data_IF_007369389888
#
_entry.id   IF_007369389888
#
_cell.length_a   1.000
_cell.length_b   1.000
_cell.length_c   1.000
_cell.angle_alpha   90.00
_cell.angle_beta   90.00
_cell.angle_gamma   90.00
#
_symmetry.space_group_name_H-M   'P 1'
#
loop_
_entity.id
_entity.type
_entity.pdbx_description
1 polymer ?
#
# COMPACT_ATOMS: atom_id res chain seq x y z
N UNK A 1 -16.42 23.51 4.88
CA UNK A 1 -14.87 24.73 4.35
C UNK A 1 -15.09 24.68 3.22
N UNK A 2 -15.25 25.61 2.61
CA UNK A 2 -15.60 25.85 0.90
C UNK A 2 -14.40 27.07 0.68
N UNK A 3 -14.06 27.12 -0.39
CA UNK A 3 -12.57 27.99 -0.81
C UNK A 3 -13.33 29.39 -0.92
N UNK A 4 -14.59 30.08 -1.30
CA UNK A 4 -15.03 31.08 -0.59
C UNK A 4 -14.82 31.43 0.84
N UNK A 5 -14.92 30.48 1.39
CA UNK A 5 -14.71 30.91 3.23
C UNK A 5 -13.33 31.98 3.08
N UNK A 6 -12.03 31.33 2.31
CA UNK A 6 -10.97 32.39 2.06
C UNK A 6 -10.21 33.38 1.63
N UNK A 7 -11.10 34.16 0.89
CA UNK A 7 -10.90 34.96 -0.67
C UNK A 7 -10.07 36.01 -0.09
N UNK A 8 -9.98 36.13 1.07
CA UNK A 8 -9.01 37.07 1.94
C UNK A 8 -7.57 36.80 2.31
N UNK A 9 -7.15 35.45 1.92
CA UNK A 9 -6.01 34.96 2.25
C UNK A 9 -5.24 35.07 1.53
N UNK A 10 -4.12 35.92 1.45
CA UNK A 10 -3.31 36.43 0.70
C UNK A 10 -1.76 36.09 0.98
N UNK A 11 -1.53 35.89 2.03
CA UNK A 11 -0.11 35.67 2.24
C UNK A 11 0.63 34.13 2.41
N UNK A 12 -0.02 33.28 1.41
CA UNK A 12 0.28 31.51 1.46
C UNK A 12 1.86 31.25 1.04
N UNK A 13 2.43 30.61 1.87
CA UNK A 13 3.57 29.60 1.44
C UNK A 13 3.18 28.18 1.39
N UNK A 14 4.11 27.61 0.32
CA UNK A 14 4.54 25.96 0.34
C UNK A 14 5.65 26.07 0.71
N UNK A 15 6.27 24.89 1.59
CA UNK A 15 7.45 24.36 1.86
C UNK A 15 7.60 23.17 2.42
N UNK A 16 8.49 22.81 2.83
CA UNK A 16 9.10 21.57 3.52
C UNK A 16 7.99 21.13 4.68
N UNK A 17 7.41 22.36 5.82
CA UNK A 17 6.46 22.29 6.79
C UNK A 17 5.07 22.21 6.34
N UNK A 18 4.83 21.82 4.43
CA UNK A 18 3.78 22.07 3.86
C UNK A 18 3.15 23.72 3.76
N UNK A 19 1.52 23.74 3.57
CA UNK A 19 0.87 24.68 3.26
C UNK A 19 1.40 25.66 4.20
N UNK A 20 1.80 26.97 4.11
CA UNK A 20 1.33 27.96 5.52
C UNK A 20 0.28 29.23 5.31
N UNK A 21 0.02 29.46 6.13
CA UNK A 21 -0.81 30.61 6.30
C UNK A 21 -0.51 31.49 7.93
N UNK A 22 -0.13 33.06 7.25
CA UNK A 22 0.11 33.97 8.61
C UNK A 22 -1.14 34.34 8.96
N UNK A 23 -1.48 34.09 10.27
CA UNK A 23 -2.34 34.25 11.61
C UNK A 23 -3.33 35.06 11.68
N UNK A 24 -2.44 36.47 11.37
CA UNK A 24 -2.81 37.98 11.19
C UNK A 24 -4.14 37.74 9.87
N UNK A 25 -3.73 36.65 8.67
CA UNK A 25 -4.40 37.12 7.94
C UNK A 25 -5.87 36.04 7.75
N UNK A 26 -6.01 34.98 8.59
CA UNK A 26 -7.29 34.33 9.17
C UNK A 26 -8.55 35.45 10.29
N UNK A 27 -9.08 34.78 10.29
CA UNK A 27 -10.33 35.34 11.80
C UNK A 27 -10.16 34.15 12.40
N UNK A 28 -10.91 34.35 13.72
CA UNK A 28 -10.78 33.03 15.03
C UNK A 28 -11.53 32.06 14.25
N UNK A 29 -12.27 32.34 13.27
CA UNK A 29 -13.21 31.34 13.63
C UNK A 29 -13.29 30.36 12.09
N UNK A 30 -12.01 31.31 11.30
CA UNK A 30 -11.41 30.57 10.03
C UNK A 30 -10.36 29.79 10.53
N UNK A 31 -9.91 29.92 11.09
CA UNK A 31 -8.54 29.05 11.97
C UNK A 31 -9.28 28.00 12.79
N UNK A 32 -10.08 28.44 13.63
CA UNK A 32 -11.42 26.85 14.22
C UNK A 32 -11.58 25.73 13.40
N UNK A 33 -12.46 26.84 12.12
CA UNK A 33 -13.11 25.66 11.11
C UNK A 33 -11.85 25.14 10.45
N UNK A 34 -9.97 25.50 10.43
CA UNK A 34 -9.46 24.66 9.53
C UNK A 34 -8.85 23.85 10.73
N UNK A 35 -8.64 23.76 11.82
CA UNK A 35 -8.25 23.18 12.92
C UNK A 35 -9.15 22.29 13.07
N UNK A 36 -10.34 22.03 13.05
CA UNK A 36 -11.70 20.94 13.35
C UNK A 36 -11.53 20.29 12.07
N UNK A 37 -11.17 20.86 10.99
CA UNK A 37 -11.24 20.11 9.55
C UNK A 37 -9.85 19.12 9.37
N UNK A 38 -8.90 19.77 10.10
CA UNK A 38 -7.63 18.53 10.22
C UNK A 38 -6.98 17.92 11.41
N UNK A 39 -8.61 17.59 12.11
CA UNK A 39 -8.52 16.90 13.91
C UNK A 39 -9.38 15.87 13.01
N UNK A 40 -8.56 14.51 13.16
CA UNK A 40 -8.60 13.27 12.62
C UNK A 40 -9.34 12.50 14.56
N UNK A 41 -10.04 12.25 14.24
CA UNK A 41 -10.67 10.68 15.21
C UNK A 41 -10.59 9.97 13.69
N UNK A 42 -9.95 8.39 14.50
CA UNK A 42 -10.34 6.88 13.87
C UNK A 42 -11.43 6.72 14.26
N UNK A 43 -12.20 6.15 13.13
CA UNK A 43 -13.36 5.62 13.53
C UNK A 43 -12.88 4.05 13.91
N UNK A 44 -13.80 3.85 15.13
CA UNK A 44 -13.16 2.51 15.51
C UNK A 44 -14.55 1.49 14.50
N UNK A 45 -13.71 0.52 14.76
CA UNK A 45 -14.16 -0.92 14.07
C UNK A 45 -14.65 -1.46 15.24
N UNK A 46 -16.18 -1.70 15.28
CA UNK A 46 -17.02 -2.23 16.29
C UNK A 46 -16.34 -3.49 16.71
N UNK A 47 -16.73 -3.78 18.19
CA UNK A 47 -15.96 -5.08 18.83
C UNK A 47 -14.45 -5.19 18.82
N UNK A 48 -13.82 -4.27 17.98
CA UNK A 48 -12.16 -4.03 18.30
C UNK A 48 -11.63 -3.02 18.53
N UNK A 49 -10.78 -2.65 20.07
CA UNK A 49 -10.15 -1.14 20.17
C UNK A 49 -10.81 -0.78 21.19
N UNK A 50 -9.82 -0.22 21.85
CA UNK A 50 -10.59 1.30 22.71
C UNK A 50 -11.45 1.96 21.72
N UNK A 51 -12.78 1.68 22.93
CA UNK A 51 -13.49 2.30 22.61
C UNK A 51 -13.76 4.24 22.23
N UNK A 52 -12.51 5.13 22.70
CA UNK A 52 -12.68 6.48 22.04
C UNK A 52 -10.87 6.74 21.65
N UNK A 53 -10.63 6.63 20.51
CA UNK A 53 -9.38 6.79 20.07
C UNK A 53 -8.92 8.13 19.68
N UNK A 54 -7.78 8.36 20.30
CA UNK A 54 -7.35 9.51 20.78
C UNK A 54 -7.22 10.23 18.94
N UNK A 55 -7.77 11.04 19.07
CA UNK A 55 -7.74 12.55 18.23
C UNK A 55 -6.36 12.55 18.00
N UNK A 56 -5.84 12.43 16.65
CA UNK A 56 -4.24 13.30 15.98
C UNK A 56 -4.59 14.83 15.34
N UNK A 57 -3.55 15.41 15.45
CA UNK A 57 -3.56 16.95 14.18
C UNK A 57 -3.05 17.04 12.99
N UNK A 58 -3.07 16.84 11.98
CA UNK A 58 -2.82 16.84 10.94
C UNK A 58 -2.24 18.64 10.08
N UNK A 59 -2.63 19.21 11.10
CA UNK A 59 -1.99 20.80 11.26
C UNK A 59 -0.77 21.01 12.74
N UNK A 60 0.08 21.98 11.59
CA UNK A 60 1.09 22.15 12.91
C UNK A 60 1.03 23.76 13.09
N UNK A 61 1.11 24.30 14.34
CA UNK A 61 1.25 25.81 14.38
C UNK A 61 2.52 26.38 15.28
N UNK A 62 2.61 27.69 14.81
CA UNK A 62 3.19 28.27 16.04
C UNK A 62 2.42 29.76 16.05
N UNK A 63 3.40 30.78 17.10
CA UNK A 63 2.47 32.33 17.32
C UNK A 63 1.99 32.93 16.08
N UNK A 64 2.59 32.59 14.92
CA UNK A 64 2.20 33.47 13.48
C UNK A 64 1.77 32.79 12.37
N UNK A 65 2.09 31.21 12.55
CA UNK A 65 1.85 30.33 11.45
C UNK A 65 0.49 29.80 12.09
N UNK A 66 -0.32 29.12 10.92
CA UNK A 66 -0.22 27.70 10.88
C UNK A 66 0.11 26.81 9.71
N UNK A 67 0.32 25.83 9.87
CA UNK A 67 0.95 25.26 8.25
C UNK A 67 -0.08 23.91 8.63
N UNK A 68 -0.72 23.44 6.88
CA UNK A 68 -1.66 22.62 6.87
C UNK A 68 -0.60 21.61 5.81
N UNK A 69 -1.33 20.41 5.63
CA UNK A 69 -0.95 19.19 4.37
C UNK A 69 -0.98 20.42 2.93
N UNK A 70 0.48 19.90 2.35
CA UNK A 70 0.11 20.45 1.02
C UNK A 70 -1.09 20.80 0.10
N UNK A 71 -1.81 19.56 -0.18
CA UNK A 71 -3.04 19.62 -1.25
C UNK A 71 -4.17 20.20 -0.65
N UNK A 72 -4.08 20.15 0.92
CA UNK A 72 -5.43 20.74 1.74
C UNK A 72 -5.16 21.62 1.33
N UNK A 73 -4.07 22.37 1.64
CA UNK A 73 -4.12 23.96 1.54
C UNK A 73 -4.15 24.24 -0.36
N UNK A 74 -3.76 23.87 -1.24
CA UNK A 74 -3.46 23.99 -2.28
C UNK A 74 -5.07 24.18 -2.55
N UNK A 75 -6.20 23.05 -2.35
CA UNK A 75 -7.40 22.61 -2.56
C UNK A 75 -8.49 23.19 -1.91
N UNK A 76 -8.54 23.92 -0.90
CA UNK A 76 -9.41 24.78 0.19
C UNK A 76 -8.79 26.26 0.33
N UNK A 77 -7.69 26.48 0.31
CA UNK A 77 -7.48 28.28 0.83
C UNK A 77 -7.18 28.83 -0.94
N UNK A 78 -5.87 27.98 -1.91
CA UNK A 78 -5.61 28.18 -2.90
C UNK A 78 -4.51 27.75 -3.88
N UNK A 79 -3.80 28.64 -4.58
CA UNK A 79 -2.41 28.58 -5.09
C UNK A 79 -1.47 29.16 -4.17
N UNK A 80 -0.80 28.68 -3.61
CA UNK A 80 -0.03 29.61 -2.76
C UNK A 80 1.40 30.23 -3.42
N UNK A 81 1.08 32.03 -3.07
CA UNK A 81 1.86 32.92 -3.28
C UNK A 81 3.48 32.65 -3.43
N UNK A 82 3.80 31.81 -2.54
CA UNK A 82 5.11 31.74 -2.40
C UNK A 82 5.54 30.03 -2.76
N UNK A 83 6.97 29.68 -2.95
CA UNK A 83 7.17 28.15 -2.76
C UNK A 83 8.23 28.10 -2.98
N UNK A 84 8.41 27.28 -1.74
CA UNK A 84 9.62 27.44 -0.74
C UNK A 84 9.73 25.47 -0.67
N UNK A 85 9.59 24.97 -1.91
CA UNK A 85 9.64 23.51 -1.86
C UNK A 85 10.96 23.09 -2.20
N UNK A 86 11.83 22.10 -1.60
CA UNK A 86 12.84 21.61 -2.27
C UNK A 86 12.75 21.29 -3.58
N UNK A 87 13.71 21.51 -4.86
CA UNK A 87 13.63 21.32 -5.94
C UNK A 87 14.44 19.62 -6.29
N UNK A 88 15.05 19.50 -5.13
CA UNK A 88 15.91 17.83 -5.04
C UNK A 88 17.06 18.45 -6.31
N UNK A 89 18.04 17.35 -6.32
CA UNK A 89 19.28 16.80 -7.21
C UNK A 89 18.70 16.21 -8.10
N UNK A 90 18.94 16.82 -9.65
CA UNK A 90 18.63 15.96 -10.42
C UNK A 90 19.66 14.77 -10.86
N UNK A 91 18.72 13.71 -11.12
CA UNK A 91 19.39 12.60 -11.27
C UNK A 91 19.01 12.13 -12.93
N UNK A 92 20.54 11.69 -13.77
CA UNK A 92 20.09 10.61 -15.12
C UNK A 92 20.20 8.74 -14.58
N UNK A 93 18.82 8.65 -14.94
CA UNK A 93 18.80 7.50 -14.81
C UNK A 93 17.52 6.89 -15.92
N UNK A 94 18.17 6.66 -17.01
CA UNK A 94 17.40 6.25 -18.04
C UNK A 94 16.82 4.39 -17.76
N UNK A 95 15.64 4.80 -18.26
CA UNK A 95 14.37 3.56 -17.99
C UNK A 95 15.10 2.22 -18.69
N UNK A 96 15.55 1.38 -18.19
CA UNK A 96 15.64 0.53 -19.24
C UNK A 96 14.20 -0.73 -19.54
N UNK A 97 13.62 -0.81 -20.41
CA UNK A 97 11.85 -1.66 -20.60
C UNK A 97 11.22 -0.56 -21.24
N UNK A 98 9.88 -1.51 -21.27
CA UNK A 98 9.06 -0.65 -22.27
C UNK A 98 7.33 -0.44 -21.47
N UNK A 99 7.02 0.43 -21.79
CA UNK A 99 5.56 0.79 -21.19
C UNK A 99 4.37 0.30 -22.23
N UNK A 100 3.54 -0.45 -21.52
CA UNK A 100 2.06 -0.64 -22.22
C UNK A 100 1.55 0.07 -22.75
N UNK A 101 0.56 0.39 -23.43
CA UNK A 101 -0.13 1.56 -23.99
C UNK A 101 -0.87 1.96 -23.24
N UNK A 102 -1.79 0.98 -21.84
CA UNK A 102 -2.24 1.59 -20.79
C UNK A 102 -1.53 1.84 -19.62
N UNK A 103 -0.69 1.18 -19.89
CA UNK A 103 0.32 2.08 -18.83
C UNK A 103 1.05 3.30 -18.64
N UNK A 104 1.05 3.81 -20.25
CA UNK A 104 1.73 5.28 -20.60
C UNK A 104 0.06 5.72 -20.66
N UNK A 105 -1.17 5.60 -20.75
CA UNK A 105 -2.45 6.66 -20.57
C UNK A 105 -2.36 7.03 -18.95
N UNK A 106 -2.03 6.03 -18.25
CA UNK A 106 -1.90 5.75 -16.44
C UNK A 106 -0.64 6.95 -16.06
N UNK A 107 0.24 7.10 -16.84
CA UNK A 107 1.68 7.72 -16.02
C UNK A 107 1.67 9.48 -16.78
N UNK A 108 0.61 9.01 -18.07
CA UNK A 108 0.76 10.64 -18.68
C UNK A 108 -0.74 10.94 -17.35
N UNK A 109 -1.77 10.49 -17.28
CA UNK A 109 -2.91 11.08 -15.99
C UNK A 109 -1.52 11.92 -14.62
N UNK A 110 -0.80 10.72 -14.35
CA UNK A 110 -0.39 11.25 -13.41
C UNK A 110 0.32 12.71 -13.55
N UNK A 111 1.09 12.79 -14.88
CA UNK A 111 2.35 13.40 -14.93
C UNK A 111 1.27 15.17 -14.99
N UNK A 112 0.15 15.39 -15.78
CA UNK A 112 -0.63 16.11 -15.47
C UNK A 112 -0.97 16.35 -14.50
N UNK A 113 -1.78 15.54 -13.85
CA UNK A 113 -1.87 16.54 -11.93
C UNK A 113 -0.46 17.06 -11.55
N UNK A 114 0.60 16.25 -11.78
CA UNK A 114 2.11 16.50 -11.00
C UNK A 114 2.15 17.86 -11.56
N UNK A 115 2.09 18.17 -12.92
CA UNK A 115 2.70 19.51 -13.61
C UNK A 115 1.29 20.82 -12.89
N UNK A 116 0.26 20.31 -12.47
CA UNK A 116 -0.74 21.72 -11.92
C UNK A 116 -0.15 21.37 -10.70
N UNK A 117 -0.48 20.57 -9.45
CA UNK A 117 -0.46 20.73 -8.08
C UNK A 117 0.93 19.80 -7.65
N UNK A 118 1.62 18.94 -8.26
CA UNK A 118 2.84 18.88 -7.72
C UNK A 118 3.06 17.05 -7.82
N UNK A 119 1.63 16.39 -7.68
CA UNK A 119 1.37 14.86 -7.56
C UNK A 119 0.28 14.01 -7.42
N UNK A 120 -0.22 13.17 -7.24
CA UNK A 120 -1.34 12.80 -7.10
C UNK A 120 -0.69 10.82 -6.86
N UNK A 121 -2.53 10.32 -6.63
CA UNK A 121 -2.31 8.94 -6.56
C UNK A 121 -2.67 8.06 -7.53
N UNK A 122 -2.23 7.48 -8.08
CA UNK A 122 -2.41 6.40 -9.07
C UNK A 122 -2.77 4.80 -8.51
N UNK A 123 -4.27 4.69 -8.87
CA UNK A 123 -4.62 3.75 -8.08
C UNK A 123 -5.42 2.71 -9.00
N UNK A 124 -4.82 1.25 -8.91
CA UNK A 124 -4.94 0.62 -9.64
C UNK A 124 -4.49 -0.88 -9.47
N UNK A 125 -5.43 -1.74 -9.95
CA UNK A 125 -5.31 -3.20 -9.44
C UNK A 125 -3.93 -3.85 -9.07
N UNK A 126 -3.82 -5.17 -8.69
CA UNK A 126 -2.91 -5.76 -8.25
C UNK A 126 -2.38 -6.28 -9.84
N UNK A 127 -1.00 -6.77 -10.44
CA UNK A 127 -0.64 -7.43 -11.29
C UNK A 127 -0.40 -6.24 -12.67
N UNK A 128 -1.06 -4.88 -12.66
CA UNK A 128 -0.84 -3.80 -13.38
C UNK A 128 0.31 -3.29 -13.90
N UNK A 129 1.01 -3.65 -12.56
CA UNK A 129 2.72 -3.41 -12.47
C UNK A 129 2.59 -1.19 -12.25
N UNK A 130 2.54 -1.82 -11.10
CA UNK A 130 2.14 0.09 -10.12
C UNK A 130 3.77 0.00 -9.98
N UNK A 131 4.65 -0.54 -9.36
CA UNK A 131 6.04 -0.62 -9.08
C UNK A 131 6.72 -0.40 -10.26
N UNK A 132 6.67 -0.73 -11.50
CA UNK A 132 7.38 -0.49 -13.03
C UNK A 132 6.84 1.11 -13.71
N UNK A 133 5.64 1.02 -13.23
CA UNK A 133 5.14 2.95 -13.49
C UNK A 133 5.71 3.79 -12.83
N UNK A 134 6.06 3.86 -11.55
CA UNK A 134 6.12 4.44 -10.56
C UNK A 134 8.21 4.78 -11.07
N UNK A 135 8.54 3.62 -11.11
CA UNK A 135 10.45 3.54 -11.67
C UNK A 135 10.29 4.24 -12.91
N UNK A 136 9.39 4.14 -14.41
CA UNK A 136 8.84 4.94 -15.17
C UNK A 136 8.55 6.14 -14.81
N UNK A 137 8.19 6.63 -14.12
CA UNK A 137 7.67 8.23 -13.71
C UNK A 137 9.23 8.95 -13.27
N UNK A 138 9.94 8.17 -11.98
CA UNK A 138 11.11 8.47 -11.59
C UNK A 138 11.93 8.78 -12.52
N UNK A 139 12.16 7.80 -13.30
CA UNK A 139 13.30 8.27 -14.51
C UNK A 139 12.70 9.31 -15.46
N UNK A 140 11.75 9.57 -15.93
CA UNK A 140 11.20 10.81 -16.75
C UNK A 140 11.19 12.12 -15.62
N UNK A 141 11.06 11.64 -14.33
CA UNK A 141 10.96 13.05 -13.92
C UNK A 141 12.77 13.81 -13.51
N UNK A 142 13.69 12.70 -13.30
CA UNK A 142 15.06 13.18 -13.48
C UNK A 142 15.43 13.47 -11.81
N UNK A 143 14.54 13.61 -11.23
CA UNK A 143 14.70 13.85 -9.67
C UNK A 143 15.16 12.83 -8.35
N UNK A 144 16.36 12.99 -7.58
CA UNK A 144 16.50 11.95 -6.41
C UNK A 144 15.35 11.82 -5.99
N UNK A 145 15.24 10.60 -5.79
CA UNK A 145 13.84 9.84 -5.29
C UNK A 145 13.86 9.28 -4.12
N UNK A 146 12.93 9.40 -3.09
CA UNK A 146 12.61 8.99 -1.74
C UNK A 146 11.37 7.89 -2.32
N UNK A 147 11.12 6.68 -1.89
CA UNK A 147 10.47 5.50 -2.29
C UNK A 147 10.03 5.23 -0.77
N UNK A 148 9.08 5.36 -0.17
CA UNK A 148 8.73 4.97 1.38
C UNK A 148 7.71 3.50 1.42
N UNK A 149 8.44 2.40 1.96
CA UNK A 149 7.35 1.27 2.16
C UNK A 149 7.40 0.91 3.60
N UNK A 150 6.32 -0.13 3.97
CA UNK A 150 5.98 -0.43 5.44
C UNK A 150 6.60 -1.31 5.48
N UNK A 151 6.82 -2.82 4.78
CA UNK A 151 7.68 -4.18 5.10
C UNK A 151 9.16 -4.15 4.50
N UNK A 152 9.75 -5.04 4.86
CA UNK A 152 11.06 -5.46 4.78
C UNK A 152 11.39 -6.00 3.07
N UNK A 153 9.79 -6.34 3.09
CA UNK A 153 9.69 -7.50 1.71
C UNK A 153 9.51 -6.14 0.74
N UNK A 154 8.60 -5.40 0.73
CA UNK A 154 8.53 -4.22 -0.06
C UNK A 154 9.89 -3.67 -0.24
N UNK A 155 10.89 -3.59 0.70
CA UNK A 155 11.70 -2.69 0.81
C UNK A 155 12.71 -3.52 -0.80
N UNK A 156 12.92 -5.04 -0.23
CA UNK A 156 13.83 -5.63 -1.35
C UNK A 156 13.50 -5.85 -2.60
N UNK A 157 12.30 -6.18 -2.68
CA UNK A 157 11.32 -5.96 -4.32
C UNK A 157 11.74 -4.49 -4.61
N UNK A 158 11.68 -3.68 -3.77
CA UNK A 158 11.63 -2.02 -4.84
C UNK A 158 13.14 -2.14 -4.90
N UNK A 159 14.26 -3.06 -4.31
CA UNK A 159 15.34 -2.70 -4.75
C UNK A 159 16.19 -3.62 -5.89
N UNK A 160 15.44 -4.60 -6.16
CA UNK A 160 15.40 -5.73 -7.39
C UNK A 160 14.46 -4.50 -8.58
N UNK A 161 13.88 -4.44 -8.49
CA UNK A 161 13.27 -4.16 -9.29
C UNK A 161 13.78 -2.65 -9.79
N UNK A 162 14.13 -1.78 -8.92
CA UNK A 162 15.15 -0.61 -9.57
C UNK A 162 16.28 -1.20 -10.14
N UNK A 163 16.72 -1.56 -9.01
CA UNK A 163 17.52 -2.41 -10.38
C UNK A 163 17.65 -2.91 -11.63
N UNK A 164 16.37 -3.28 -11.88
CA UNK A 164 16.52 -4.20 -13.09
C UNK A 164 15.96 -3.32 -14.16
N UNK A 165 15.22 -2.33 -14.07
CA UNK A 165 14.41 -0.96 -15.17
C UNK A 165 15.22 0.04 -14.27
N UNK A 166 16.06 0.70 -13.79
CA UNK A 166 17.25 1.57 -13.58
C UNK A 166 18.43 1.41 -13.37
N UNK A 167 19.47 -0.04 -13.94
CA UNK A 167 20.39 -0.27 -13.81
C UNK A 167 21.91 0.94 -13.57
N UNK A 168 21.66 2.00 -14.06
CA UNK A 168 22.87 2.90 -13.66
C UNK A 168 22.38 3.93 -12.04
N UNK A 169 21.56 3.33 -11.46
CA UNK A 169 20.40 3.98 -10.32
C UNK A 169 22.12 3.86 -9.48
N UNK A 170 22.09 4.69 -8.50
CA UNK A 170 22.89 4.32 -7.04
C UNK A 170 22.17 4.25 -5.87
N UNK A 171 21.43 3.26 -5.35
CA UNK A 171 20.48 3.13 -4.31
C UNK A 171 20.78 3.10 -3.10
N UNK A 172 20.12 3.53 -2.41
CA UNK A 172 20.51 3.57 -0.73
C UNK A 172 19.00 3.20 0.40
N UNK A 173 19.37 3.24 1.16
CA UNK A 173 18.26 2.09 2.37
C UNK A 173 18.18 3.06 3.64
N UNK A 174 17.32 3.62 4.08
CA UNK A 174 16.84 4.39 5.34
C UNK A 174 16.26 3.06 6.46
N UNK A 175 16.73 2.48 6.89
CA UNK A 175 16.56 1.43 7.95
C UNK A 175 16.96 1.48 9.45
N UNK A 176 16.30 1.81 10.46
CA UNK A 176 17.22 1.87 11.98
C UNK A 176 17.86 2.70 11.68
N UNK A 177 19.32 2.55 11.84
CA UNK A 177 20.91 2.99 11.88
C UNK A 177 21.80 3.14 10.51
N UNK A 178 20.59 2.30 10.03
CA UNK A 178 21.63 2.62 8.25
C UNK A 178 20.93 3.93 7.56
N UNK A 179 21.52 4.57 7.18
CA UNK A 179 21.55 5.72 6.40
C UNK A 179 22.07 5.99 5.60
N UNK A 180 21.38 5.76 4.10
CA UNK A 180 22.52 5.64 2.80
C UNK A 180 21.57 6.35 2.23
N UNK A 181 21.95 7.81 2.43
CA UNK A 181 21.57 9.25 1.37
C UNK A 181 22.57 9.66 0.72
N UNK A 182 23.62 9.31 1.42
CA UNK A 182 24.75 10.49 0.63
C UNK A 182 25.08 9.58 -1.14
N UNK A 183 25.16 10.50 -2.09
CA UNK A 183 25.76 10.33 -3.37
C UNK A 183 24.50 8.92 -3.53
N UNK A 184 23.42 9.18 -3.28
CA UNK A 184 22.80 8.10 -3.89
C UNK A 184 21.24 8.82 -4.88
N UNK A 185 21.25 8.13 -5.77
CA UNK A 185 19.85 8.67 -6.94
C UNK A 185 18.77 8.18 -6.45
N UNK A 186 18.17 6.89 -5.79
CA UNK A 186 17.32 6.34 -5.65
C UNK A 186 17.56 5.81 -4.04
N UNK A 187 17.03 6.60 -3.08
CA UNK A 187 16.71 5.92 -1.80
C UNK A 187 14.97 4.97 -1.21
N UNK A 188 15.72 3.88 -0.60
CA UNK A 188 14.18 3.33 -0.10
C UNK A 188 14.17 3.68 1.30
N UNK A 189 12.90 3.94 2.29
CA UNK A 189 13.31 4.17 2.98
C UNK A 189 11.79 3.96 3.93
N UNK A 190 12.32 2.87 5.28
CA UNK A 190 11.00 2.40 5.88
C UNK A 190 10.17 3.30 6.57
N UNK A 191 9.02 3.43 6.43
CA UNK A 191 7.51 4.77 6.93
C UNK A 191 8.16 4.16 8.50
N UNK A 192 8.51 3.37 9.27
CA UNK A 192 8.63 3.12 10.95
C UNK A 192 9.58 3.56 11.06
N UNK A 193 10.96 3.95 10.58
CA UNK A 193 11.90 4.60 10.87
C UNK A 193 11.39 6.07 11.01
N UNK A 194 11.32 6.24 9.44
CA UNK A 194 11.48 7.64 9.09
C UNK A 194 9.59 8.45 10.24
N UNK A 195 8.99 7.35 10.40
CA UNK A 195 7.80 8.19 11.40
C UNK A 195 8.04 8.49 13.20
N UNK A 196 9.29 7.95 13.67
CA UNK A 196 9.33 7.64 15.06
C UNK A 196 10.52 8.73 15.63
N UNK A 197 9.00 9.61 16.37
CA UNK A 197 9.92 10.50 17.37
C UNK A 197 10.70 11.08 17.90
N UNK A 198 11.24 9.55 18.44
CA UNK A 198 12.29 9.26 19.44
C UNK A 198 14.17 9.53 18.14
N UNK A 199 13.35 9.25 17.11
CA UNK A 199 14.69 9.00 16.24
C UNK A 199 14.35 10.80 14.94
N UNK A 200 14.06 11.50 15.59
CA UNK A 200 14.29 12.83 14.49
C UNK A 200 15.34 13.27 14.40
N UNK A 201 16.29 13.41 15.30
CA UNK A 201 17.44 13.85 15.31
C UNK A 201 18.60 12.81 14.45
N UNK A 202 17.86 11.54 14.49
CA UNK A 202 18.67 10.45 13.50
C UNK A 202 18.55 11.01 11.72
N UNK A 203 17.51 11.46 11.99
CA UNK A 203 16.82 12.30 10.71
C UNK A 203 16.73 13.61 10.54
N UNK A 204 17.70 14.09 10.48
CA UNK A 204 17.48 15.83 10.43
C UNK A 204 16.86 16.14 8.83
N UNK A 205 16.09 16.85 8.96
CA UNK A 205 15.65 17.75 7.67
C UNK A 205 16.81 17.87 6.43
N UNK A 206 18.25 18.17 6.61
CA UNK A 206 19.11 17.99 6.11
C UNK A 206 19.08 17.22 4.86
N UNK A 207 19.13 15.81 5.24
CA UNK A 207 18.96 14.99 4.57
C UNK A 207 17.90 15.02 3.48
N UNK A 208 16.82 15.80 3.93
CA UNK A 208 15.54 15.19 2.55
C UNK A 208 15.71 16.51 2.02
N UNK A 209 16.71 17.17 1.72
CA UNK A 209 16.97 18.61 0.86
C UNK A 209 17.32 18.11 -0.49
N UNK A 210 17.93 17.18 -0.51
CA UNK A 210 18.67 16.10 -2.11
C UNK A 210 17.26 15.76 -2.64
N UNK A 211 16.26 15.35 -2.13
CA UNK A 211 14.54 14.84 -2.89
C UNK A 211 14.38 16.11 -3.49
N UNK A 212 13.97 15.40 -4.60
CA UNK A 212 12.79 16.30 -5.55
C UNK A 212 11.28 15.71 -5.34
N UNK A 213 11.34 13.77 -5.25
CA UNK A 213 10.21 13.19 -4.81
C UNK A 213 10.33 12.41 -4.39
N UNK A 214 8.84 12.47 -3.85
CA UNK A 214 8.86 11.09 -2.66
C UNK A 214 7.74 10.00 -3.77
N UNK A 215 8.08 8.18 -3.36
CA UNK A 215 7.00 7.52 -3.97
C UNK A 215 6.78 6.82 -2.95
N UNK A 216 5.18 6.68 -2.92
CA UNK A 216 4.63 5.74 -1.33
C UNK A 216 3.87 4.50 -2.36
N UNK A 217 4.40 3.45 -1.94
CA UNK A 217 3.79 2.22 -2.08
C UNK A 217 2.57 1.49 -0.96
N UNK A 218 1.73 0.88 -1.59
CA UNK A 218 0.77 0.91 -1.01
C UNK A 218 0.38 1.78 0.69
N UNK A 219 -0.02 2.59 -0.11
CA UNK A 219 -0.18 4.09 0.85
C UNK A 219 -1.21 4.04 1.45
N UNK A 220 -2.45 3.55 1.77
CA UNK A 220 -3.81 2.21 1.91
C UNK A 220 -2.97 1.62 3.70
N UNK A 221 -1.88 1.29 3.18
CA UNK A 221 -1.61 -0.12 4.96
C UNK A 221 -1.14 0.99 5.63
N UNK A 222 -0.62 1.89 5.42
CA UNK A 222 0.24 2.99 6.25
C UNK A 222 -0.71 3.88 7.48
N UNK A 223 -0.93 2.99 8.84
CA UNK A 223 -1.53 3.80 9.66
C UNK A 223 -1.88 5.23 9.56
N UNK A 224 -2.92 6.15 9.36
CA UNK A 224 -2.70 7.59 9.11
C UNK A 224 -1.73 8.66 9.88
N UNK A 225 -1.76 7.90 11.43
CA UNK A 225 -0.81 9.19 12.36
C UNK A 225 0.56 8.87 11.60
N UNK A 226 0.76 7.20 11.51
CA UNK A 226 2.18 7.35 11.19
C UNK A 226 2.89 8.06 10.13
N UNK A 227 2.03 7.67 8.74
CA UNK A 227 2.11 8.34 7.72
C UNK A 227 2.04 10.03 8.15
N UNK A 228 1.12 10.61 8.27
CA UNK A 228 1.41 12.04 8.40
C UNK A 228 2.51 12.47 9.05
N UNK A 229 3.13 11.64 9.89
CA UNK A 229 4.38 12.34 10.82
C UNK A 229 5.48 12.24 9.90
N UNK A 230 5.29 10.57 8.97
CA UNK A 230 6.37 10.55 8.17
C UNK A 230 6.97 12.03 6.71
N UNK A 231 5.30 12.12 6.54
CA UNK A 231 5.07 13.15 5.63
C UNK A 231 5.09 14.41 6.07
N UNK A 232 5.19 14.69 7.02
CA UNK A 232 5.73 16.12 7.34
C UNK A 232 6.98 16.97 7.57
N UNK A 233 8.16 15.49 7.19
CA UNK A 233 9.46 15.80 6.95
C UNK A 233 9.72 15.51 5.22
N UNK A 234 9.17 15.23 4.65
CA UNK A 234 8.94 14.97 3.43
C UNK A 234 8.48 15.88 2.43
N UNK A 235 7.64 16.83 2.50
CA UNK A 235 7.33 18.06 1.23
C UNK A 235 8.52 17.99 0.53
N UNK A 236 8.39 17.16 -0.60
CA UNK A 236 8.96 17.55 -1.52
C UNK A 236 8.49 17.79 -2.76
N UNK A 237 9.20 18.20 -3.76
CA UNK A 237 8.10 19.12 -4.86
C UNK A 237 7.38 18.35 -6.01
N UNK A 238 7.56 16.50 -5.64
CA UNK A 238 6.70 16.00 -6.41
C UNK A 238 6.32 14.63 -5.94
N UNK A 239 4.82 14.56 -5.63
CA UNK A 239 4.45 13.36 -4.79
C UNK A 239 3.82 11.83 -5.73
N UNK A 240 4.14 10.90 -5.37
CA UNK A 240 3.29 9.61 -5.85
C UNK A 240 3.10 8.93 -5.06
N UNK A 241 1.95 8.48 -4.97
CA UNK A 241 1.18 7.76 -4.23
C UNK A 241 0.77 5.96 -4.95
N UNK A 242 0.72 5.36 -4.43
CA UNK A 242 0.69 3.51 -5.27
C UNK A 242 -0.57 3.29 -4.16
N UNK A 243 -1.79 2.85 -4.99
CA UNK A 243 -2.89 2.18 -4.14
C UNK A 243 -3.60 1.17 -4.91
N UNK A 244 -3.64 -0.53 -4.65
CA UNK A 244 -4.69 -1.16 -5.10
C UNK A 244 -6.17 -0.93 -5.12
N UNK A 245 -6.30 -0.52 -3.56
CA UNK A 245 -7.47 -0.06 -3.12
C UNK A 245 -7.82 1.23 -2.37
N UNK A 246 -7.84 2.58 -2.91
CA UNK A 246 -7.63 3.58 -2.15
C UNK A 246 -8.64 4.05 -1.34
N UNK A 247 -9.61 3.30 -1.07
CA UNK A 247 -10.37 3.54 0.03
C UNK A 247 -10.33 2.79 1.32
N UNK A 248 -10.07 3.27 2.17
CA UNK A 248 -9.64 3.29 3.95
C UNK A 248 -11.78 2.28 4.36
N UNK A 249 -11.89 1.63 5.02
CA UNK A 249 -12.60 1.16 5.84
C UNK A 249 -12.71 2.18 7.33
N UNK A 250 -11.39 3.08 7.71
CA UNK A 250 -12.04 3.91 8.57
C UNK A 250 -12.19 4.72 8.05
N UNK A 251 -12.36 5.62 6.89
CA UNK A 251 -12.48 6.35 6.65
C UNK A 251 -11.61 7.68 6.57
N UNK A 252 -10.63 7.21 6.48
CA UNK A 252 -9.19 7.74 6.46
C UNK A 252 -8.11 7.79 4.80
N UNK A 253 -9.19 7.97 4.02
CA UNK A 253 -8.53 7.89 2.60
C UNK A 253 -8.31 9.58 2.53
N UNK A 254 -9.17 10.56 3.48
CA UNK A 254 -9.12 11.46 3.00
C UNK A 254 -7.02 12.29 3.66
N UNK A 255 -6.59 11.71 4.77
CA UNK A 255 -5.39 11.88 5.11
C UNK A 255 -4.64 11.43 3.66
N UNK A 256 -4.50 10.64 3.06
CA UNK A 256 -3.54 10.56 2.19
C UNK A 256 -3.43 11.43 1.21
N UNK A 257 -4.87 11.97 0.43
CA UNK A 257 -5.16 12.90 -0.60
C UNK A 257 -4.41 14.19 0.06
N UNK A 258 -4.38 14.69 1.59
CA UNK A 258 -3.71 15.86 1.73
C UNK A 258 -2.31 15.70 1.52
N UNK A 259 -1.74 14.84 1.60
CA UNK A 259 -0.22 14.73 1.68
C UNK A 259 0.52 14.31 0.42
N UNK A 260 -0.49 13.69 -0.70
CA UNK A 260 0.15 13.21 -1.93
C UNK A 260 -0.84 13.47 -3.12
N UNK A 261 -2.05 14.83 -2.68
CA UNK A 261 -2.57 14.75 -4.02
C UNK A 261 -3.94 14.14 -4.37
N UNK A 262 -4.87 14.47 -5.22
CA UNK A 262 -5.75 13.74 -5.38
C UNK A 262 -5.73 12.51 -6.42
N UNK A 263 -6.32 11.52 -6.16
CA UNK A 263 -6.35 10.31 -6.97
C UNK A 263 -6.62 10.73 -8.43
N UNK A 264 -5.55 10.52 -9.42
CA UNK A 264 -5.52 10.83 -10.60
C UNK A 264 -5.66 9.77 -11.60
N UNK A 265 -5.52 8.73 -11.21
CA UNK A 265 -6.48 7.57 -12.25
C UNK A 265 -6.75 6.29 -10.88
N UNK A 266 -7.83 5.41 -11.42
CA UNK A 266 -8.65 4.71 -10.74
C UNK A 266 -9.26 3.75 -11.55
N UNK A 267 -8.68 2.27 -11.50
CA UNK A 267 -9.70 1.53 -11.96
C UNK A 267 -10.72 1.30 -11.82
N UNK A 268 -10.90 1.13 -10.67
CA UNK A 268 -12.61 0.86 -10.42
C UNK A 268 -13.80 1.65 -10.61
N UNK A 269 -12.96 2.99 -10.66
CA UNK A 269 -14.09 4.40 -10.96
C UNK A 269 -14.24 4.58 -12.77
N UNK A 270 -13.95 3.67 -13.21
CA UNK A 270 -14.11 3.63 -14.83
C UNK A 270 -14.91 2.91 -15.02
N UNK A 271 -15.56 3.02 -15.60
CA UNK A 271 -16.97 2.22 -16.29
C UNK A 271 -16.61 1.65 -17.41
N UNK A 272 -15.34 0.33 -17.52
CA UNK A 272 -15.38 -0.38 -18.52
C UNK A 272 -16.39 -1.01 -19.43
N UNK A 273 -16.62 -0.19 -20.86
CA UNK A 273 -17.33 -0.86 -21.77
C UNK A 273 -16.17 -2.12 -22.54
N UNK A 274 -17.47 -3.32 -22.88
CA UNK A 274 -16.76 -4.40 -22.61
C UNK A 274 -15.42 -4.69 -23.57
N UNK A 275 -15.96 -3.68 -24.47
CA UNK A 275 -14.03 -3.90 -25.44
C UNK A 275 -13.50 -3.09 -25.19
N UNK A 276 -13.30 -2.44 -23.86
CA UNK A 276 -11.88 -1.85 -23.24
C UNK A 276 -11.50 -3.38 -21.85
N UNK A 277 -12.90 -3.71 -21.72
CA UNK A 277 -11.85 -5.20 -20.91
C UNK A 277 -11.47 -5.74 -21.85
N UNK A 278 -11.52 -6.15 -23.01
CA UNK A 278 -10.80 -7.33 -23.76
C UNK A 278 -9.68 -6.25 -24.61
N UNK A 279 -9.19 -5.09 -24.75
CA UNK A 279 -8.07 -4.47 -24.73
C UNK A 279 -6.90 -4.51 -23.81
N UNK A 280 -7.72 -5.07 -22.84
CA UNK A 280 -6.51 -4.90 -21.17
C UNK A 280 -5.84 -6.29 -21.35
N UNK A 281 -6.31 -6.99 -21.94
CA UNK A 281 -5.24 -8.49 -21.73
C UNK A 281 -4.62 -8.89 -20.84
N UNK A 282 -5.80 -8.75 -19.89
CA UNK A 282 -5.66 -9.16 -18.15
C UNK A 282 -5.99 -10.96 -18.65
N UNK A 283 -5.02 -11.88 -17.87
CA UNK A 283 -5.70 -13.25 -18.34
C UNK A 283 -6.76 -13.66 -17.43
N UNK A 284 -7.72 -13.89 -17.99
CA UNK A 284 -8.85 -14.66 -17.07
C UNK A 284 -8.48 -15.34 -16.23
N UNK A 285 -9.22 -15.29 -15.12
CA UNK A 285 -8.94 -16.36 -13.93
C UNK A 285 -9.99 -17.24 -14.00
N UNK A 286 -10.14 -18.74 -14.29
CA UNK A 286 -10.72 -19.67 -14.09
C UNK A 286 -11.15 -19.73 -12.77
N UNK A 287 -12.60 -19.62 -12.15
CA UNK A 287 -13.05 -19.46 -10.77
C UNK A 287 -13.77 -20.74 -10.58
N UNK A 288 -13.05 -21.37 -9.46
CA UNK A 288 -14.11 -22.71 -9.33
C UNK A 288 -14.63 -22.85 -7.55
N UNK A 289 -15.69 -22.84 -7.94
CA UNK A 289 -16.29 -22.89 -6.53
C UNK A 289 -16.93 -24.49 -5.63
N UNK A 290 -16.40 -24.85 -5.03
CA UNK A 290 -16.54 -25.73 -4.30
C UNK A 290 -17.87 -25.46 -3.12
N UNK A 291 -18.53 -26.06 -2.84
CA UNK A 291 -19.51 -26.24 -2.02
C UNK A 291 -19.39 -27.10 -0.72
N UNK A 292 -18.58 -27.38 0.20
CA UNK A 292 -18.75 -28.28 1.37
C UNK A 292 -19.47 -28.41 2.32
N UNK A 293 -20.60 -29.41 2.01
CA UNK A 293 -21.50 -30.04 3.05
C UNK A 293 -20.81 -30.54 4.33
N UNK A 294 -21.23 -30.57 5.40
CA UNK A 294 -21.10 -30.95 6.32
C UNK A 294 -22.36 -31.25 7.39
N UNK A 295 -22.31 -32.76 7.66
CA UNK A 295 -23.79 -33.13 8.78
C UNK A 295 -23.81 -32.72 10.26
N UNK A 296 -22.60 -31.98 10.50
CA UNK A 296 -22.34 -31.33 11.68
C UNK A 296 -22.88 -30.42 12.16
N UNK A 297 -23.95 -30.18 12.66
CA UNK A 297 -24.95 -28.74 13.44
C UNK A 297 -24.13 -27.84 14.10
N UNK A 298 -22.97 -28.26 14.44
CA UNK A 298 -21.68 -27.42 14.76
C UNK A 298 -20.91 -26.70 13.60
N UNK A 299 -20.86 -27.49 12.31
CA UNK A 299 -20.29 -26.26 10.82
C UNK A 299 -20.73 -25.05 11.14
N UNK A 300 -21.56 -25.40 10.76
CA UNK A 300 -22.59 -24.18 10.52
C UNK A 300 -23.07 -22.99 11.20
N UNK A 301 -22.80 -23.45 12.71
CA UNK A 301 -23.46 -22.62 14.06
C UNK A 301 -22.72 -21.51 14.08
N UNK A 302 -23.88 -20.55 14.02
CA UNK A 302 -23.82 -19.04 14.86
C UNK A 302 -23.17 -18.67 15.81
N UNK A 303 -21.99 -18.30 15.95
CA UNK A 303 -20.98 -17.68 17.15
C UNK A 303 -21.47 -16.20 17.54
N UNK A 304 -22.59 -15.28 18.18
CA UNK A 304 -22.28 -14.04 18.26
C UNK A 304 -21.11 -13.58 19.99
N UNK A 305 -20.79 -12.83 19.48
CA UNK A 305 -19.99 -12.16 20.53
C UNK A 305 -21.07 -11.33 21.78
N UNK A 306 -20.41 -10.86 22.78
CA UNK A 306 -20.95 -10.53 23.69
C UNK A 306 -22.04 -8.99 23.49
N UNK A 307 -21.43 -8.48 22.43
CA UNK A 307 -22.03 -7.60 21.67
C UNK A 307 -23.59 -7.60 20.82
N UNK A 308 -23.57 -8.95 20.90
CA UNK A 308 -24.78 -9.99 20.11
C UNK A 308 -23.99 -10.19 18.24
N UNK A 309 -23.04 -9.50 17.96
CA UNK A 309 -22.75 -9.50 16.56
C UNK A 309 -21.83 -10.86 16.40
N UNK A 310 -21.55 -11.06 15.12
CA UNK A 310 -21.54 -12.24 14.32
C UNK A 310 -19.77 -12.65 15.25
N UNK A 311 -18.87 -13.36 15.78
CA UNK A 311 -17.62 -13.56 16.06
C UNK A 311 -17.38 -14.49 14.84
N UNK A 312 -16.64 -14.00 14.01
CA UNK A 312 -16.42 -14.12 12.69
C UNK A 312 -14.94 -15.01 13.02
N UNK A 313 -13.96 -14.38 13.99
CA UNK A 313 -12.64 -15.11 14.11
C UNK A 313 -12.94 -16.61 14.84
N UNK A 314 -14.02 -16.78 15.78
CA UNK A 314 -14.57 -18.27 16.16
C UNK A 314 -14.65 -18.99 15.08
N UNK A 315 -15.45 -18.25 14.61
CA UNK A 315 -16.36 -19.31 13.53
C UNK A 315 -15.24 -19.93 12.64
N UNK A 316 -14.12 -19.27 11.73
CA UNK A 316 -13.32 -19.04 11.29
C UNK A 316 -12.34 -20.61 11.93
N UNK A 317 -11.79 -20.41 12.91
CA UNK A 317 -11.08 -21.10 13.88
C UNK A 317 -12.01 -22.15 13.50
N UNK A 318 -12.98 -22.36 13.83
CA UNK A 318 -13.70 -23.48 14.15
C UNK A 318 -13.43 -24.45 12.86
N UNK A 319 -14.25 -23.59 11.48
CA UNK A 319 -14.62 -24.16 10.00
C UNK A 319 -12.41 -24.68 10.01
N UNK A 320 -11.78 -23.84 10.59
CA UNK A 320 -10.14 -24.48 9.69
C UNK A 320 -9.77 -25.98 10.89
N UNK A 321 -10.60 -25.97 11.86
CA UNK A 321 -10.44 -27.26 12.58
C UNK A 321 -10.99 -28.40 12.37
N UNK A 322 -12.05 -28.36 11.37
CA UNK A 322 -12.70 -29.56 10.89
C UNK A 322 -11.89 -30.35 9.90
N UNK A 323 -11.50 -31.57 9.84
CA UNK A 323 -10.40 -32.35 9.05
C UNK A 323 -11.01 -32.60 8.24
N UNK A 324 -12.17 -33.11 8.22
CA UNK A 324 -12.82 -33.86 6.92
C UNK A 324 -12.98 -33.02 6.02
N UNK A 325 -13.08 -31.81 6.17
CA UNK A 325 -12.77 -29.95 5.32
C UNK A 325 -11.70 -30.62 4.58
N UNK A 326 -10.65 -30.35 5.59
CA UNK A 326 -9.57 -30.07 5.23
C UNK A 326 -8.63 -31.67 4.32
N UNK A 327 -8.90 -32.91 4.79
CA UNK A 327 -9.33 -33.41 4.14
C UNK A 327 -9.60 -33.63 2.20
N UNK A 328 -10.79 -32.86 2.01
CA UNK A 328 -11.56 -32.74 1.11
C UNK A 328 -10.70 -31.77 0.34
N UNK A 329 -9.99 -30.31 0.95
CA UNK A 329 -9.26 -29.23 0.01
C UNK A 329 -8.40 -29.96 -0.44
N UNK A 330 -7.25 -31.18 0.47
CA UNK A 330 -6.76 -32.14 -0.11
C UNK A 330 -6.68 -32.92 -1.25
N UNK A 331 -7.83 -33.40 -1.33
CA UNK A 331 -8.27 -34.06 -2.35
C UNK A 331 -8.20 -33.58 -3.88
N UNK A 332 -8.49 -32.10 -3.62
CA UNK A 332 -8.51 -31.43 -5.07
C UNK A 332 -6.89 -31.68 -5.09
N UNK A 333 -6.02 -31.64 -4.83
CA UNK A 333 -4.20 -31.48 -5.19
C UNK A 333 -4.07 -32.59 -5.83
N UNK A 334 -4.40 -33.57 -6.22
CA UNK A 334 -3.78 -34.57 -6.77
C UNK A 334 -3.66 -34.36 -8.63
N UNK A 335 -5.36 -34.33 -8.95
CA UNK A 335 -5.67 -33.82 -10.36
C UNK A 335 -4.44 -32.11 -10.61
N UNK A 336 -4.42 -31.62 -10.05
CA UNK A 336 -4.10 -29.97 -10.12
C UNK A 336 -2.29 -30.36 -10.00
N UNK A 337 -2.27 -31.66 -9.10
CA UNK A 337 -0.72 -31.35 -9.23
C UNK A 337 -0.37 -32.26 -10.99
N UNK A 338 -1.49 -33.26 -11.07
CA UNK A 338 -0.95 -34.00 -12.46
C UNK A 338 -1.14 -33.02 -13.87
N UNK A 339 -1.29 -31.91 -13.55
CA UNK A 339 -1.35 -30.37 -14.68
C UNK A 339 -0.04 -30.13 -14.15
N UNK A 340 0.81 -30.06 -13.39
CA UNK A 340 1.80 -29.53 -13.21
C UNK A 340 1.94 -27.73 -12.88
N UNK A 341 0.32 -28.01 -12.27
CA UNK A 341 0.06 -26.36 -11.20
C UNK A 341 0.98 -26.31 -10.73
N UNK A 342 1.17 -24.79 -10.10
CA UNK A 342 1.96 -23.89 -9.15
C UNK A 342 1.12 -23.38 -7.79
N UNK A 343 0.79 -24.01 -6.45
CA UNK A 343 -0.32 -23.87 -6.33
C UNK A 343 0.05 -23.49 -4.42
N UNK A 344 -0.71 -22.60 -4.68
CA UNK A 344 -0.72 -21.47 -3.08
C UNK A 344 -1.84 -22.16 -2.43
N UNK A 345 -1.94 -22.55 -1.00
CA UNK A 345 -3.36 -22.26 -0.57
C UNK A 345 -3.39 -21.35 0.80
N UNK A 346 -4.13 -20.36 0.84
CA UNK A 346 -4.51 -19.83 2.04
C UNK A 346 -5.13 -19.95 3.00
N UNK A 347 -4.48 -19.77 4.16
CA UNK A 347 -5.13 -19.73 5.36
C UNK A 347 -4.87 -18.97 6.61
N UNK A 348 -6.08 -18.49 7.37
CA UNK A 348 -5.45 -17.26 7.93
C UNK A 348 -5.43 -18.22 9.67
N UNK A 349 -5.05 -19.42 9.63
CA UNK A 349 -4.80 -20.24 10.39
C UNK A 349 -3.80 -21.10 10.59
N UNK A 350 -2.59 -20.72 11.54
CA UNK A 350 -1.45 -21.05 11.08
C UNK A 350 -1.50 -22.66 11.91
N UNK A 351 -2.46 -23.41 12.47
CA UNK A 351 -2.42 -24.75 12.96
C UNK A 351 -2.95 -25.33 11.40
N UNK A 352 -4.17 -24.76 10.97
CA UNK A 352 -4.10 -25.58 9.78
C UNK A 352 -3.40 -25.55 8.65
N UNK A 353 -2.10 -24.56 8.39
CA UNK A 353 -1.07 -24.71 7.46
C UNK A 353 -0.03 -25.91 7.51
N UNK A 354 0.08 -26.26 9.49
CA UNK A 354 0.64 -27.17 9.78
C UNK A 354 0.03 -28.53 9.05
N UNK A 355 -1.40 -28.60 9.46
CA UNK A 355 -2.12 -29.81 9.18
C UNK A 355 -1.81 -30.22 7.60
N UNK A 356 -2.03 -28.83 6.55
CA UNK A 356 -1.86 -29.50 5.35
C UNK A 356 -0.75 -29.79 5.12
N UNK A 357 0.23 -29.16 5.07
CA UNK A 357 1.87 -29.30 4.91
C UNK A 357 1.74 -31.06 5.14
N UNK A 358 1.50 -31.68 6.68
CA UNK A 358 1.79 -32.90 7.48
C UNK A 358 1.43 -33.67 6.16
N UNK A 359 0.24 -33.40 6.28
CA UNK A 359 -0.75 -34.54 5.38
C UNK A 359 -0.41 -34.17 4.10
N UNK A 360 -0.19 -33.48 3.53
CA UNK A 360 0.67 -33.01 1.60
C UNK A 360 1.55 -33.89 2.04
N UNK A 361 2.73 -33.94 2.66
CA UNK A 361 4.05 -34.79 2.69
C UNK A 361 3.59 -35.85 3.10
N UNK A 362 2.67 -36.21 3.76
CA UNK A 362 2.83 -37.58 4.07
C UNK A 362 1.95 -38.36 2.52
N UNK A 363 1.10 -37.98 2.18
CA UNK A 363 0.78 -38.50 0.79
C UNK A 363 1.71 -38.38 -0.51
N UNK A 364 2.93 -37.46 -0.04
CA UNK A 364 4.02 -37.87 -1.01
C UNK A 364 3.62 -37.23 -2.78
N UNK A 365 2.53 -36.56 -2.80
CA UNK A 365 2.08 -36.41 -4.62
C UNK A 365 2.67 -34.92 -5.09
N UNK A 366 3.33 -34.17 -3.80
CA UNK A 366 4.40 -32.97 -4.58
C UNK A 366 4.75 -32.50 -3.01
N UNK A 367 5.94 -31.79 -3.86
CA UNK A 367 6.57 -30.71 -3.17
C UNK A 367 6.11 -29.94 -1.87
N UNK A 368 5.85 -29.53 -0.74
CA UNK A 368 5.46 -28.39 0.13
C UNK A 368 6.15 -27.96 0.97
N UNK A 369 5.63 -26.54 1.50
CA UNK A 369 6.54 -25.74 2.11
C UNK A 369 5.65 -24.71 2.95
N UNK A 370 5.87 -23.94 3.90
CA UNK A 370 5.26 -23.41 4.26
C UNK A 370 5.34 -21.57 3.95
N UNK A 371 4.68 -20.82 4.25
CA UNK A 371 5.39 -19.30 3.92
C UNK A 371 4.66 -18.51 4.65
N UNK A 372 5.16 -18.73 5.77
CA UNK A 372 4.02 -18.18 7.14
C UNK A 372 5.18 -16.77 8.20
N UNK A 373 4.51 -15.59 8.18
CA UNK A 373 5.71 -14.61 9.09
C UNK A 373 6.22 -15.09 10.25
N UNK A 374 7.64 -14.85 10.53
CA UNK A 374 8.64 -15.23 11.70
C UNK A 374 9.44 -16.31 11.15
N UNK A 375 9.01 -16.49 9.28
CA UNK A 375 10.35 -17.39 8.98
C UNK A 375 11.47 -16.88 9.11
N UNK A 376 12.90 -17.22 8.31
CA UNK A 376 13.98 -16.58 8.13
C UNK A 376 14.12 -16.41 6.46
N UNK A 377 14.77 -15.28 6.47
CA UNK A 377 14.31 -15.77 4.48
C UNK A 377 15.13 -16.72 3.86
N UNK A 378 16.32 -17.57 3.96
CA UNK A 378 16.59 -18.42 3.63
C UNK A 378 15.62 -19.93 3.64
N UNK A 379 14.50 -19.87 4.84
CA UNK A 379 13.61 -20.78 4.43
C UNK A 379 12.44 -20.69 3.87
N UNK A 380 12.31 -19.12 3.70
CA UNK A 380 11.00 -18.37 2.58
C UNK A 380 11.08 -18.87 0.98
N UNK A 381 12.95 -18.50 1.02
CA UNK A 381 13.59 -19.14 -0.69
C UNK A 381 13.45 -20.28 -0.23
N UNK A 382 13.62 -21.30 0.42
CA UNK A 382 13.66 -22.34 -0.41
C UNK A 382 12.15 -23.10 0.24
N UNK A 383 10.75 -22.28 0.78
CA UNK A 383 9.86 -22.57 -0.04
C UNK A 383 8.96 -22.29 -1.04
N UNK A 384 9.62 -21.60 -1.49
CA UNK A 384 9.47 -20.34 -2.84
C UNK A 384 9.08 -21.48 -4.17
N UNK A 385 10.55 -22.65 -4.04
CA UNK A 385 10.68 -23.64 -4.93
C UNK A 385 9.93 -24.81 -4.75
N UNK A 386 8.99 -24.55 -3.87
CA UNK A 386 8.09 -25.99 -3.90
C UNK A 386 6.83 -26.41 -4.78
N UNK A 387 6.29 -27.13 -5.26
CA UNK A 387 5.35 -26.94 -5.92
C UNK A 387 4.18 -26.65 -5.48
N UNK A 388 3.87 -26.51 -4.11
CA UNK A 388 2.86 -26.39 -3.35
C UNK A 388 3.04 -25.47 -1.69
N UNK A 389 2.56 -24.21 -1.75
CA UNK A 389 2.87 -23.39 -0.80
C UNK A 389 1.96 -23.38 0.17
N UNK A 390 2.23 -23.66 1.35
CA UNK A 390 1.00 -23.10 2.17
C UNK A 390 1.14 -21.92 3.10
N UNK A 391 0.41 -20.64 2.95
CA UNK A 391 0.68 -19.13 3.63
C UNK A 391 -0.83 -18.72 3.87
N UNK A 392 -0.08 -17.87 5.01
CA UNK A 392 -0.73 -16.88 5.54
C UNK A 392 -1.66 -16.05 4.83
N UNK A 393 -2.48 -15.58 4.58
CA UNK A 393 -3.10 -14.62 3.62
C UNK A 393 -2.05 -13.13 3.80
N UNK A 394 -1.61 -12.97 5.38
CA UNK A 394 -0.99 -11.53 5.51
C UNK A 394 0.53 -11.64 4.50
N UNK A 395 0.89 -13.01 4.64
CA UNK A 395 2.01 -12.87 3.82
C UNK A 395 2.35 -12.91 1.92
N UNK A 396 1.16 -13.33 1.66
CA UNK A 396 0.37 -13.75 0.45
C UNK A 396 -0.41 -11.99 -0.15
N UNK A 397 -0.75 -10.99 0.52
CA UNK A 397 -1.02 -9.95 0.28
C UNK A 397 0.16 -9.05 -0.01
N UNK A 398 1.11 -8.84 1.26
CA UNK A 398 1.97 -7.78 0.93
C UNK A 398 3.52 -8.27 0.84
N UNK A 399 3.89 -7.31 -0.01
CA UNK A 399 4.88 -7.86 -0.66
C UNK A 399 5.62 -9.08 -1.46
N UNK A 400 5.07 -10.10 -1.72
CA UNK A 400 5.12 -11.41 -2.33
C UNK A 400 4.69 -11.18 -3.79
N UNK A 401 6.19 -11.73 -4.38
CA UNK A 401 6.43 -11.62 -5.58
C UNK A 401 7.11 -13.55 -5.73
N UNK A 402 5.77 -14.12 -6.54
CA UNK A 402 6.06 -15.25 -6.98
C UNK A 402 5.08 -15.50 -8.14
N UNK A 403 6.17 -14.95 -9.39
CA UNK A 403 5.60 -15.30 -10.76
C UNK A 403 5.26 -16.45 -11.29
N UNK A 404 5.58 -17.73 -10.66
CA UNK A 404 4.93 -18.74 -11.51
C UNK A 404 4.06 -19.45 -10.81
N UNK A 405 3.10 -19.13 -9.74
CA UNK A 405 2.15 -19.24 -9.27
C UNK A 405 0.73 -19.18 -10.09
N UNK A 406 0.31 -20.36 -10.42
CA UNK A 406 -1.03 -20.50 -11.41
C UNK A 406 -2.43 -20.68 -10.87
N UNK A 407 -2.20 -21.33 -9.57
CA UNK A 407 -3.50 -21.31 -8.88
C UNK A 407 -3.46 -21.12 -7.27
N UNK A 408 -4.72 -20.86 -7.13
CA UNK A 408 -4.90 -20.26 -5.56
C UNK A 408 -6.12 -21.11 -5.09
N UNK A 409 -5.83 -21.42 -4.38
CA UNK A 409 -6.94 -21.76 -3.09
C UNK A 409 -7.37 -21.39 -1.75
N UNK A 410 -8.32 -21.17 -1.48
CA UNK A 410 -8.58 -20.04 0.27
C UNK A 410 -9.38 -21.02 0.65
N UNK A 411 -8.62 -21.84 1.55
CA UNK A 411 -9.21 -22.52 2.66
C UNK A 411 -9.72 -21.96 3.79
N UNK A 412 -9.64 -20.71 3.87
CA UNK A 412 -10.40 -19.74 4.73
C UNK A 412 -11.19 -18.45 4.54
N UNK A 413 -12.28 -17.98 4.72
CA UNK A 413 -13.02 -17.46 4.44
C UNK A 413 -12.01 -16.09 4.82
N UNK A 414 -12.19 -14.90 3.52
CA UNK A 414 -11.49 -13.47 3.60
C UNK A 414 -12.52 -12.59 2.58
N UNK A 415 -12.63 -11.56 3.52
CA UNK A 415 -13.45 -10.19 2.91
C UNK A 415 -13.14 -9.47 1.95
N UNK A 416 -11.58 -9.53 1.35
CA UNK A 416 -10.92 -8.62 0.75
C UNK A 416 -10.16 -9.68 -0.05
N UNK A 417 -10.53 -10.08 -1.17
CA UNK A 417 -9.89 -10.96 -2.21
C UNK A 417 -8.77 -10.51 -3.43
N UNK A 418 -8.83 -9.49 -3.80
CA UNK A 418 -7.95 -8.92 -4.81
C UNK A 418 -6.52 -8.87 -4.83
N UNK A 419 -5.92 -8.65 -3.64
CA UNK A 419 -4.60 -8.89 -3.38
C UNK A 419 -4.16 -9.76 -3.51
N UNK A 420 -4.96 -11.13 -2.85
CA UNK A 420 -4.49 -12.23 -2.89
C UNK A 420 -4.69 -13.00 -4.34
N UNK A 421 -5.99 -12.40 -4.99
CA UNK A 421 -5.81 -13.57 -6.62
C UNK A 421 -5.15 -12.38 -7.72
N UNK A 422 -4.70 -11.47 -7.33
CA UNK A 422 -3.76 -10.76 -7.75
C UNK A 422 -2.16 -11.37 -7.97
N UNK A 423 -2.26 -12.14 -7.63
CA UNK A 423 -0.64 -13.08 -7.12
C UNK A 423 -0.44 -14.29 -8.26
N UNK A 424 -1.63 -14.20 -8.31
CA UNK A 424 -1.71 -15.62 -9.41
C UNK A 424 -2.10 -14.97 -11.19
N UNK A 425 -2.85 -13.73 -11.35
CA UNK A 425 -2.96 -13.18 -12.66
C UNK A 425 -1.54 -12.34 -13.12
N UNK A 426 -0.28 -12.74 -12.67
CA UNK A 426 0.83 -11.88 -12.96
C UNK A 426 0.59 -11.82 -14.44
N UNK A 427 0.64 -11.72 -15.33
CA UNK A 427 0.93 -11.12 -16.87
C UNK A 427 2.44 -10.64 -16.94
N UNK A 428 2.55 -11.51 -17.63
CA UNK A 428 4.37 -11.04 -18.21
C UNK A 428 4.47 -10.06 -19.27
#
# INVERSE_FOLDING_TARGET
MRKKDFENVVNTAISYNGFSILKSDLTKEQIETIKKALTVVPKVVEGYGNDNPEPFYLFQENKNKIYLPRFFGQKKIGKPTKNKLFKGKSINCPFNGTMREYQQKIINSWKEHADKSGGGIISVGPGRGKTVMAIYIMSMMKKKTLILVHTSDLLNQWIERVTQYLPTARIGIVRGKKIEVMQKDIVIGMIHSLSNPKKDEEYPLEMFKEFGMVVIDECHHVGAKMFSRCLKKTAFMYTLGLSATPDRQDGLTKVFKYYLGDICYNDTAIEKTSDELKMDHLPDADVHIYEYLNSDDKYDKLILNYKKMPNTVTMETNISKYQSRTDFIISLLPNLVSQNRRIIILSSRRDQIADFIEKISLLGIASVGPYVGGMKADLLLESKKKQILVATYAMAEEGFDHQILDTLIMATPKKKIEQCTGRIICVF
#
